data_IF_209810659543
#
_entry.id   IF_209810659543
#
_cell.length_a   1.000
_cell.length_b   1.000
_cell.length_c   1.000
_cell.angle_alpha   90.00
_cell.angle_beta   90.00
_cell.angle_gamma   90.00
#
_symmetry.space_group_name_H-M   'P 1'
#
loop_
_entity.id
_entity.type
_entity.pdbx_description
1 polymer ?
#
# COMPACT_ATOMS: atom_id res chain seq x y z
N UNK A 1 -17.83 -19.74 -94.89
CA UNK A 1 -17.63 -19.93 -93.18
C UNK A 1 -16.74 -20.78 -93.18
N UNK A 2 -15.56 -20.96 -92.66
CA UNK A 2 -15.21 -21.60 -91.51
C UNK A 2 -14.41 -20.54 -90.62
N UNK A 3 -14.44 -20.15 -89.43
CA UNK A 3 -13.97 -19.39 -88.63
C UNK A 3 -12.52 -19.85 -88.57
N UNK A 4 -11.07 -19.58 -88.49
CA UNK A 4 -9.72 -20.34 -87.95
C UNK A 4 -10.15 -20.05 -86.43
N UNK A 5 -9.60 -21.67 -85.43
CA UNK A 5 -9.38 -21.73 -84.38
C UNK A 5 -8.51 -20.50 -83.87
N UNK A 6 -8.79 -20.12 -82.88
CA UNK A 6 -8.32 -19.34 -81.87
C UNK A 6 -7.23 -20.39 -80.96
N UNK A 7 -5.92 -20.90 -81.34
CA UNK A 7 -5.06 -21.11 -80.71
C UNK A 7 -4.70 -20.56 -79.36
N UNK A 8 -5.08 -20.74 -77.96
CA UNK A 8 -4.76 -20.14 -76.82
C UNK A 8 -3.57 -21.00 -76.57
N UNK A 9 -2.50 -20.30 -76.99
CA UNK A 9 -1.38 -20.55 -75.75
C UNK A 9 -1.52 -20.19 -74.63
N UNK A 10 -1.65 -20.78 -74.03
CA UNK A 10 -1.38 -21.44 -72.81
C UNK A 10 0.35 -21.09 -72.68
N UNK A 11 0.65 -19.75 -71.92
CA UNK A 11 1.79 -20.44 -71.93
C UNK A 11 2.39 -20.78 -70.48
N UNK A 12 2.66 -22.00 -70.37
CA UNK A 12 3.30 -23.25 -69.15
C UNK A 12 4.48 -22.53 -69.34
N UNK A 13 5.05 -21.40 -68.88
CA UNK A 13 6.35 -21.00 -68.64
C UNK A 13 6.37 -21.57 -66.31
N UNK A 14 7.24 -22.62 -67.15
CA UNK A 14 7.78 -23.90 -65.86
C UNK A 14 8.36 -22.69 -65.53
N UNK A 15 8.56 -22.68 -64.12
CA UNK A 15 9.81 -22.29 -63.29
C UNK A 15 11.16 -22.47 -63.61
N UNK A 16 11.78 -21.76 -63.88
CA UNK A 16 13.64 -22.19 -63.85
C UNK A 16 14.33 -22.94 -62.97
N UNK A 17 14.26 -23.34 -62.67
CA UNK A 17 15.42 -24.22 -61.76
C UNK A 17 16.06 -23.70 -61.00
N UNK A 18 16.85 -22.45 -61.50
CA UNK A 18 17.55 -21.19 -60.88
C UNK A 18 16.34 -20.22 -60.41
N UNK A 19 15.56 -20.04 -60.62
CA UNK A 19 14.17 -19.17 -59.77
C UNK A 19 13.73 -19.88 -58.45
N UNK A 20 13.97 -21.39 -58.76
CA UNK A 20 12.99 -21.92 -57.30
C UNK A 20 14.42 -22.09 -56.75
N UNK A 21 15.39 -21.85 -56.97
CA UNK A 21 16.79 -22.15 -56.30
C UNK A 21 17.02 -20.33 -55.17
N UNK A 22 17.08 -19.84 -55.98
CA UNK A 22 16.76 -18.20 -55.62
C UNK A 22 15.88 -17.71 -54.35
N UNK A 23 14.52 -18.36 -54.69
CA UNK A 23 13.80 -18.35 -54.18
C UNK A 23 13.38 -18.42 -52.62
N UNK A 24 13.94 -20.01 -52.59
CA UNK A 24 14.44 -20.84 -51.38
C UNK A 24 14.98 -20.12 -50.59
N UNK A 25 16.43 -19.53 -51.70
CA UNK A 25 17.56 -18.93 -50.50
C UNK A 25 16.90 -17.77 -50.17
N UNK A 26 16.74 -16.74 -50.31
CA UNK A 26 16.12 -15.47 -50.32
C UNK A 26 15.04 -16.10 -48.91
N UNK A 27 14.09 -17.28 -48.74
CA UNK A 27 13.23 -17.63 -47.87
C UNK A 27 14.02 -18.43 -46.67
N UNK A 28 15.27 -18.53 -46.89
CA UNK A 28 16.03 -19.52 -45.89
C UNK A 28 16.50 -18.13 -45.26
N UNK A 29 16.79 -17.21 -45.92
CA UNK A 29 17.53 -15.76 -45.03
C UNK A 29 16.00 -14.65 -44.33
N UNK A 30 15.19 -14.60 -44.97
CA UNK A 30 14.17 -14.38 -44.18
C UNK A 30 13.46 -15.16 -43.06
N UNK A 31 13.69 -16.43 -43.51
CA UNK A 31 13.14 -17.26 -42.08
C UNK A 31 13.76 -17.54 -40.92
N UNK A 32 15.20 -16.93 -41.33
CA UNK A 32 16.49 -17.30 -40.46
C UNK A 32 16.42 -15.73 -39.56
N UNK A 33 16.59 -14.72 -40.24
CA UNK A 33 16.39 -13.36 -40.03
C UNK A 33 15.29 -12.89 -38.61
N UNK A 34 13.88 -13.61 -39.48
CA UNK A 34 12.60 -13.30 -38.43
C UNK A 34 12.95 -14.61 -37.27
N UNK A 35 13.06 -15.68 -37.39
CA UNK A 35 13.23 -16.78 -36.51
C UNK A 35 14.54 -16.59 -34.89
N UNK A 36 15.55 -15.75 -35.57
CA UNK A 36 16.41 -14.87 -34.49
C UNK A 36 15.74 -14.11 -33.97
N UNK A 37 14.71 -13.16 -34.56
CA UNK A 37 14.13 -11.79 -33.93
C UNK A 37 12.66 -12.51 -33.10
N UNK A 38 12.10 -13.46 -33.37
CA UNK A 38 10.86 -14.09 -32.39
C UNK A 38 11.60 -14.81 -31.41
N UNK A 39 12.89 -15.03 -31.59
CA UNK A 39 13.44 -15.89 -30.23
C UNK A 39 13.93 -14.85 -29.35
N UNK A 40 14.09 -13.67 -29.69
CA UNK A 40 14.69 -12.19 -28.80
C UNK A 40 13.62 -11.83 -28.40
N UNK A 41 12.99 -12.00 -29.38
CA UNK A 41 11.30 -11.33 -28.28
C UNK A 41 10.80 -12.41 -27.54
N UNK A 42 10.47 -13.65 -27.76
CA UNK A 42 9.71 -14.50 -26.27
C UNK A 42 10.56 -14.25 -25.20
N UNK A 43 12.43 -14.39 -25.77
CA UNK A 43 13.41 -14.37 -24.29
C UNK A 43 13.39 -12.95 -23.85
N UNK A 44 12.94 -12.30 -24.43
CA UNK A 44 12.59 -10.32 -23.67
C UNK A 44 11.52 -10.64 -23.05
N UNK A 45 10.43 -11.04 -23.40
CA UNK A 45 8.86 -11.34 -22.85
C UNK A 45 9.32 -12.23 -21.49
N UNK A 46 9.69 -13.31 -21.63
CA UNK A 46 10.05 -14.28 -21.01
C UNK A 46 11.09 -13.77 -19.53
N UNK A 47 12.09 -12.70 -19.94
CA UNK A 47 12.57 -12.04 -18.53
C UNK A 47 11.92 -11.16 -18.46
N UNK A 48 11.22 -10.45 -18.84
CA UNK A 48 10.44 -9.07 -18.09
C UNK A 48 9.08 -9.93 -16.80
N UNK A 49 8.59 -11.12 -17.35
CA UNK A 49 7.45 -11.57 -16.77
C UNK A 49 8.19 -12.35 -15.89
N UNK A 50 9.47 -13.25 -15.87
CA UNK A 50 10.19 -13.38 -14.19
C UNK A 50 10.22 -11.83 -13.27
N UNK A 51 11.23 -11.04 -14.17
CA UNK A 51 11.36 -9.77 -13.34
C UNK A 51 10.19 -9.57 -12.32
N UNK A 52 9.34 -9.23 -13.19
CA UNK A 52 7.68 -9.03 -12.64
C UNK A 52 7.42 -10.06 -11.63
N UNK A 53 7.81 -10.95 -11.67
CA UNK A 53 6.59 -12.24 -10.54
C UNK A 53 8.39 -12.31 -9.27
N UNK A 54 9.76 -11.66 -9.71
CA UNK A 54 10.59 -11.42 -8.65
C UNK A 54 10.28 -10.20 -8.00
N UNK A 55 9.88 -9.37 -8.30
CA UNK A 55 9.69 -8.03 -7.86
C UNK A 55 8.07 -8.00 -6.89
N UNK A 56 7.10 -8.81 -7.80
CA UNK A 56 5.75 -8.94 -6.72
C UNK A 56 5.91 -9.65 -5.71
N UNK A 57 7.08 -10.59 -5.90
CA UNK A 57 6.83 -11.50 -4.48
C UNK A 57 7.67 -10.68 -3.55
N UNK A 58 8.76 -10.18 -3.47
CA UNK A 58 9.35 -9.31 -2.70
C UNK A 58 8.57 -8.05 -2.23
N UNK A 59 8.32 -7.61 -2.99
CA UNK A 59 6.78 -6.08 -2.52
C UNK A 59 5.93 -6.95 -1.92
N UNK A 60 5.23 -7.72 -2.21
CA UNK A 60 4.23 -8.31 -1.29
C UNK A 60 4.92 -9.06 0.30
N UNK A 61 5.67 -9.39 0.29
CA UNK A 61 6.43 -9.99 1.63
C UNK A 61 6.68 -9.02 2.00
N UNK A 62 7.39 -7.82 1.60
CA UNK A 62 7.57 -6.57 2.24
C UNK A 62 6.55 -5.56 2.70
N UNK A 63 5.14 -5.66 2.14
CA UNK A 63 4.53 -5.02 2.30
C UNK A 63 3.39 -5.74 3.56
N UNK A 64 3.57 -7.00 3.39
CA UNK A 64 2.96 -7.97 4.52
C UNK A 64 3.59 -7.67 5.82
N UNK A 65 4.80 -7.82 5.79
CA UNK A 65 5.75 -7.52 7.09
C UNK A 65 5.46 -6.07 7.85
N UNK A 66 5.68 -4.69 6.71
CA UNK A 66 5.36 -3.74 7.34
C UNK A 66 4.24 -3.58 7.53
N UNK A 67 3.08 -3.50 7.18
CA UNK A 67 1.67 -3.57 7.77
C UNK A 67 1.62 -4.07 9.28
N UNK A 68 2.10 -5.47 9.57
CA UNK A 68 2.31 -6.19 11.02
C UNK A 68 2.91 -5.72 11.66
N UNK A 69 4.11 -5.28 11.34
CA UNK A 69 4.66 -4.43 12.07
C UNK A 69 4.39 -2.95 12.46
N UNK A 70 3.92 -1.97 11.68
CA UNK A 70 3.37 -0.82 11.37
C UNK A 70 2.56 -0.95 12.84
N UNK A 71 1.30 -1.79 12.89
CA UNK A 71 0.59 -1.86 13.38
C UNK A 71 0.56 -2.90 14.73
N UNK A 72 1.80 -3.53 15.05
CA UNK A 72 1.71 -4.50 16.13
C UNK A 72 1.75 -3.85 17.45
N UNK A 73 1.05 -4.40 18.34
CA UNK A 73 0.79 -3.56 19.96
C UNK A 73 2.11 -3.95 21.07
N UNK A 74 2.87 -5.35 20.60
CA UNK A 74 4.34 -5.67 20.90
C UNK A 74 4.97 -5.84 19.69
N UNK A 75 6.30 -5.72 19.73
CA UNK A 75 7.05 -5.99 18.70
C UNK A 75 8.65 -6.35 19.49
N UNK A 76 8.99 -7.74 18.99
CA UNK A 76 10.14 -7.83 19.65
C UNK A 76 11.16 -8.38 18.26
N UNK A 77 12.54 -8.22 18.52
CA UNK A 77 13.33 -8.48 17.57
C UNK A 77 14.55 -9.42 18.33
N UNK A 78 14.19 -10.58 17.66
CA UNK A 78 15.22 -11.68 18.03
C UNK A 78 16.32 -12.28 17.09
N UNK A 79 17.73 -11.87 17.66
CA UNK A 79 18.39 -12.07 16.54
C UNK A 79 19.03 -13.96 16.60
N UNK A 80 18.85 -14.58 17.71
CA UNK A 80 19.01 -15.54 17.75
C UNK A 80 17.87 -16.45 17.91
N UNK A 81 17.67 -17.84 17.08
CA UNK A 81 16.24 -18.43 17.03
C UNK A 81 16.36 -19.73 17.86
N UNK A 82 17.53 -20.26 17.85
CA UNK A 82 18.09 -21.66 18.34
C UNK A 82 17.09 -21.80 19.47
N UNK A 83 17.08 -21.11 20.64
CA UNK A 83 16.53 -21.70 21.59
C UNK A 83 15.14 -21.12 22.34
N UNK A 84 14.44 -21.03 21.28
CA UNK A 84 13.02 -20.37 21.07
C UNK A 84 12.11 -21.33 21.15
N UNK A 85 11.46 -21.99 21.94
CA UNK A 85 10.36 -23.27 22.26
C UNK A 85 9.67 -23.59 20.85
N UNK A 86 9.49 -22.16 20.04
CA UNK A 86 8.10 -22.65 18.98
C UNK A 86 8.63 -22.76 18.08
N UNK A 87 10.23 -22.07 17.90
CA UNK A 87 11.15 -22.68 16.79
C UNK A 87 11.25 -24.01 16.62
N UNK A 88 11.77 -24.08 17.77
CA UNK A 88 12.01 -26.21 18.20
C UNK A 88 11.05 -26.73 17.77
N UNK A 89 9.50 -26.88 18.15
CA UNK A 89 8.35 -27.07 18.23
C UNK A 89 7.97 -27.42 16.60
N UNK A 90 8.19 -26.16 15.86
CA UNK A 90 8.11 -26.03 14.79
C UNK A 90 9.10 -26.92 13.74
N UNK A 91 10.69 -26.79 14.12
CA UNK A 91 11.34 -27.93 13.93
C UNK A 91 10.98 -29.14 14.09
N UNK A 92 10.47 -29.45 15.15
CA UNK A 92 10.01 -30.61 15.93
C UNK A 92 8.74 -31.06 14.34
N UNK A 93 8.02 -30.41 14.41
CA UNK A 93 6.70 -30.68 13.40
C UNK A 93 7.24 -31.24 12.25
N UNK A 94 8.87 -30.35 11.83
CA UNK A 94 9.32 -30.57 10.25
C UNK A 94 9.70 -31.98 9.96
N UNK A 95 9.77 -32.56 11.51
CA UNK A 95 10.19 -34.12 11.59
C UNK A 95 9.35 -34.99 11.79
N UNK A 96 8.14 -34.62 11.46
CA UNK A 96 7.42 -36.17 12.02
C UNK A 96 6.13 -35.80 10.75
N UNK A 97 6.39 -36.37 9.71
CA UNK A 97 6.38 -36.52 7.94
C UNK A 97 5.08 -36.39 7.81
N UNK A 98 4.17 -35.76 7.96
CA UNK A 98 2.44 -35.95 7.25
C UNK A 98 2.23 -34.44 7.38
N UNK A 99 2.85 -33.32 7.51
CA UNK A 99 2.07 -31.74 7.54
C UNK A 99 3.13 -30.73 6.87
N UNK A 100 4.22 -31.05 6.04
CA UNK A 100 5.26 -30.02 5.91
C UNK A 100 5.82 -31.61 4.28
N UNK A 101 4.94 -30.50 3.42
CA UNK A 101 5.56 -31.65 1.90
C UNK A 101 7.17 -30.26 2.08
N UNK A 102 8.08 -30.47 2.60
CA UNK A 102 9.01 -29.99 3.02
C UNK A 102 10.43 -30.25 2.55
N UNK A 103 10.89 -30.15 1.39
CA UNK A 103 12.45 -30.43 0.77
C UNK A 103 13.30 -28.72 0.43
N UNK A 104 13.33 -28.49 1.08
CA UNK A 104 14.46 -27.24 0.70
C UNK A 104 14.15 -26.12 1.19
N UNK A 105 14.32 -25.26 2.18
CA UNK A 105 13.12 -24.39 2.58
C UNK A 105 13.52 -23.02 2.70
N UNK A 106 12.90 -22.27 2.04
CA UNK A 106 13.48 -20.99 1.66
C UNK A 106 12.29 -19.83 2.64
N UNK A 107 12.54 -20.15 4.42
CA UNK A 107 11.85 -19.59 4.59
C UNK A 107 11.77 -18.08 5.22
N UNK A 108 10.20 -17.23 5.66
CA UNK A 108 10.30 -16.09 5.79
C UNK A 108 9.87 -16.51 7.89
N UNK A 109 10.20 -15.89 8.55
CA UNK A 109 9.62 -16.39 9.87
C UNK A 109 8.84 -15.17 11.00
N UNK A 110 7.97 -14.90 11.05
CA UNK A 110 6.75 -13.82 11.59
C UNK A 110 5.85 -14.75 12.51
N UNK A 111 6.29 -14.38 13.44
CA UNK A 111 5.38 -14.89 14.99
C UNK A 111 4.40 -14.07 15.75
N UNK A 112 3.28 -14.59 15.93
CA UNK A 112 2.20 -14.17 16.88
C UNK A 112 2.50 -14.53 18.63
N UNK A 113 2.57 -13.18 19.26
CA UNK A 113 3.44 -13.56 20.27
C UNK A 113 1.98 -14.14 21.16
N UNK A 114 0.93 -13.93 21.44
CA UNK A 114 -0.15 -14.00 22.03
C UNK A 114 -0.79 -15.89 21.68
N UNK A 115 -0.12 -16.06 20.06
CA UNK A 115 -1.46 -17.48 20.06
C UNK A 115 -0.16 -18.30 19.70
N UNK A 116 1.43 -18.08 20.19
CA UNK A 116 2.43 -18.95 20.19
C UNK A 116 2.42 -20.12 19.04
N UNK A 117 2.40 -19.22 17.99
CA UNK A 117 1.98 -19.81 16.26
C UNK A 117 2.83 -19.00 15.35
N UNK A 118 4.09 -19.49 14.91
CA UNK A 118 4.62 -19.20 14.03
C UNK A 118 4.30 -19.34 12.49
N UNK A 119 3.54 -18.08 11.95
CA UNK A 119 3.21 -18.41 10.86
C UNK A 119 4.31 -18.50 9.56
N UNK A 120 4.10 -19.57 8.89
CA UNK A 120 4.67 -19.44 7.35
C UNK A 120 3.18 -18.66 6.58
N UNK A 121 3.86 -17.15 6.47
CA UNK A 121 3.05 -16.65 6.20
C UNK A 121 2.13 -16.84 4.90
N UNK A 122 3.00 -17.23 4.03
CA UNK A 122 2.97 -17.11 2.42
C UNK A 122 3.37 -18.58 1.68
N UNK A 123 2.70 -20.12 1.57
CA UNK A 123 3.37 -21.53 1.75
C UNK A 123 3.87 -21.45 0.57
N UNK A 124 4.28 -22.12 0.33
CA UNK A 124 5.67 -22.24 -1.26
C UNK A 124 5.31 -22.31 -2.30
N UNK A 125 4.07 -22.18 -2.59
CA UNK A 125 2.80 -21.90 -3.80
C UNK A 125 2.84 -20.70 -4.58
N UNK A 126 3.19 -19.90 -3.17
CA UNK A 126 3.54 -18.36 -3.32
C UNK A 126 4.65 -17.52 -3.81
N UNK A 127 5.57 -18.27 -2.68
CA UNK A 127 7.10 -18.14 -3.61
C UNK A 127 7.51 -18.97 -4.79
N UNK A 128 6.77 -19.97 -4.94
CA UNK A 128 6.71 -20.78 -6.41
C UNK A 128 8.54 -21.13 -6.10
N UNK A 129 9.22 -20.80 -7.25
CA UNK A 129 10.72 -21.65 -7.10
C UNK A 129 11.88 -20.57 -6.43
N UNK A 130 11.58 -19.58 -5.80
CA UNK A 130 12.09 -18.63 -5.40
C UNK A 130 12.43 -18.47 -3.91
N UNK A 131 13.51 -18.24 -2.70
CA UNK A 131 13.92 -18.49 -1.84
C UNK A 131 13.50 -16.74 -1.46
N UNK A 132 13.12 -16.46 -0.17
CA UNK A 132 12.68 -15.34 0.86
C UNK A 132 14.09 -15.46 1.42
N UNK A 133 14.66 -14.52 1.83
CA UNK A 133 15.67 -14.01 3.13
C UNK A 133 15.32 -12.21 3.28
N UNK A 134 15.52 -11.96 4.66
CA UNK A 134 15.07 -10.50 5.04
C UNK A 134 16.76 -10.16 6.14
N UNK A 135 16.44 -8.73 6.23
CA UNK A 135 17.35 -8.25 6.98
C UNK A 135 16.25 -7.00 7.77
N UNK A 136 17.04 -7.56 9.02
CA UNK A 136 16.42 -6.26 10.13
C UNK A 136 17.42 -5.31 10.83
N UNK A 137 18.09 -3.70 10.33
CA UNK A 137 18.64 -3.52 11.28
C UNK A 137 17.73 -2.55 12.22
N UNK A 138 18.45 -2.12 13.47
CA UNK A 138 17.50 -1.01 14.18
C UNK A 138 18.16 0.24 14.27
N UNK A 139 17.87 1.81 13.43
CA UNK A 139 19.11 2.61 13.94
C UNK A 139 19.12 2.88 15.38
N UNK A 140 20.06 3.25 15.35
CA UNK A 140 20.94 4.22 17.03
C UNK A 140 20.71 5.54 17.09
N UNK A 141 20.20 6.28 18.17
CA UNK A 141 20.00 7.15 18.22
C UNK A 141 20.61 8.17 17.43
N UNK A 142 20.37 9.52 16.33
CA UNK A 142 20.59 10.20 15.89
C UNK A 142 21.27 11.72 16.60
N UNK A 143 21.34 11.73 17.39
CA UNK A 143 21.86 12.75 18.31
C UNK A 143 23.61 12.47 19.14
N UNK A 144 24.78 12.63 18.49
CA UNK A 144 25.88 13.21 18.75
C UNK A 144 25.79 13.46 21.02
N UNK A 145 26.11 11.98 21.54
CA UNK A 145 26.19 12.22 23.09
C UNK A 145 24.84 11.64 23.81
N UNK A 146 24.41 11.06 22.92
CA UNK A 146 23.16 10.10 23.51
C UNK A 146 23.22 8.54 23.26
N UNK A 147 23.89 7.60 23.62
CA UNK A 147 24.40 6.70 23.37
C UNK A 147 23.26 5.39 24.00
N UNK A 148 22.22 6.41 24.84
CA UNK A 148 21.24 5.38 25.36
C UNK A 148 19.57 5.99 25.26
N UNK A 149 19.35 6.88 23.77
CA UNK A 149 18.28 7.06 23.63
C UNK A 149 17.80 6.53 22.30
N UNK A 150 17.70 5.05 22.67
CA UNK A 150 16.97 4.32 21.42
C UNK A 150 15.73 4.91 20.68
N UNK A 151 15.74 5.25 19.29
CA UNK A 151 14.46 5.43 18.37
C UNK A 151 13.49 4.15 18.39
N UNK A 152 12.70 4.05 19.47
CA UNK A 152 12.09 3.05 20.05
C UNK A 152 11.32 2.23 18.75
N UNK A 153 10.95 3.25 18.25
CA UNK A 153 10.21 2.74 17.45
C UNK A 153 10.38 2.62 15.83
N UNK A 154 11.56 2.73 15.33
CA UNK A 154 12.05 2.50 14.20
C UNK A 154 12.63 0.92 13.89
N UNK A 155 12.30 0.34 12.53
CA UNK A 155 12.88 -0.32 12.27
C UNK A 155 13.21 -0.55 10.50
N UNK A 156 14.67 -0.99 10.27
CA UNK A 156 15.00 -0.66 9.25
C UNK A 156 15.02 -2.15 8.62
N UNK A 157 14.05 -2.60 7.92
CA UNK A 157 13.69 -3.98 6.99
C UNK A 157 13.89 -3.95 5.29
N UNK A 158 14.96 -4.82 5.16
CA UNK A 158 15.21 -5.33 3.63
C UNK A 158 15.12 -6.60 3.54
N UNK A 159 13.87 -6.96 2.49
CA UNK A 159 13.42 -8.40 1.80
C UNK A 159 14.32 -8.83 0.20
N UNK A 160 15.10 -9.74 0.70
CA UNK A 160 15.67 -10.15 -0.59
C UNK A 160 15.04 -11.79 -0.96
N UNK A 161 14.90 -11.48 -2.52
CA UNK A 161 14.42 -12.77 -3.06
C UNK A 161 15.69 -13.37 -3.91
N UNK A 162 15.74 -14.77 -3.97
CA UNK A 162 16.92 -15.35 -4.55
C UNK A 162 15.92 -16.63 -5.40
N UNK A 163 16.73 -17.00 -6.50
CA UNK A 163 16.08 -17.71 -7.48
C UNK A 163 16.57 -19.30 -6.76
N UNK A 164 16.71 -20.30 -7.75
CA UNK A 164 16.59 -21.80 -7.21
C UNK A 164 18.32 -22.22 -7.85
N UNK A 165 19.11 -21.36 -8.18
CA UNK A 165 20.50 -20.90 -8.12
C UNK A 165 21.17 -20.42 -6.89
N UNK A 166 20.29 -20.10 -5.83
CA UNK A 166 21.09 -18.92 -4.99
C UNK A 166 21.25 -17.84 -4.89
N UNK A 167 21.15 -17.12 -6.69
CA UNK A 167 21.40 -16.19 -6.48
C UNK A 167 20.54 -14.87 -6.47
N UNK A 168 21.15 -13.63 -6.11
CA UNK A 168 19.74 -12.59 -5.65
C UNK A 168 19.55 -12.25 -6.57
N UNK A 169 17.89 -12.35 -7.46
CA UNK A 169 17.44 -11.46 -8.52
C UNK A 169 16.39 -10.45 -8.08
N UNK A 170 16.11 -9.76 -6.62
CA UNK A 170 15.09 -8.96 -6.21
C UNK A 170 15.62 -8.37 -4.95
N UNK A 171 15.55 -7.00 -4.41
CA UNK A 171 15.36 -6.53 -3.04
C UNK A 171 14.41 -5.26 -3.42
N UNK A 172 13.87 -5.32 -1.85
CA UNK A 172 13.28 -4.26 -1.46
C UNK A 172 13.66 -3.77 0.25
N UNK A 173 13.13 -2.63 0.02
CA UNK A 173 14.07 -2.01 1.25
C UNK A 173 13.17 -0.56 1.87
N UNK A 174 12.97 -0.67 3.10
CA UNK A 174 12.53 0.74 3.83
C UNK A 174 12.30 0.50 5.35
N UNK A 175 12.18 1.92 5.85
CA UNK A 175 11.94 2.21 7.39
C UNK A 175 10.69 2.14 7.95
N UNK A 176 10.05 0.88 8.81
CA UNK A 176 9.10 1.18 9.22
C UNK A 176 8.70 1.64 10.63
N UNK A 177 7.93 2.68 11.14
CA UNK A 177 7.83 3.07 12.21
C UNK A 177 6.63 2.25 12.95
N UNK A 178 6.52 1.60 14.06
CA UNK A 178 5.76 0.60 14.81
C UNK A 178 4.94 2.17 15.27
N UNK A 179 3.62 2.10 15.58
CA UNK A 179 2.69 2.99 15.85
C UNK A 179 2.18 2.70 17.50
N UNK A 180 2.28 1.51 17.44
CA UNK A 180 1.48 1.38 18.69
C UNK A 180 2.18 0.56 19.98
N UNK A 181 3.55 0.66 19.71
CA UNK A 181 4.89 0.17 21.09
C UNK A 181 6.41 0.84 19.98
N UNK A 182 6.96 0.27 21.25
CA UNK A 182 8.71 0.31 20.94
C UNK A 182 8.78 -0.96 21.15
N UNK A 183 10.07 -0.95 20.11
CA UNK A 183 10.78 -2.15 19.61
C UNK A 183 11.27 -2.52 20.71
N UNK A 184 11.13 -3.85 21.20
CA UNK A 184 12.07 -4.75 22.41
C UNK A 184 12.83 -5.23 21.30
N UNK A 185 14.33 -5.65 22.08
CA UNK A 185 15.51 -6.23 21.32
C UNK A 185 16.39 -6.88 21.87
N UNK A 186 16.15 -8.15 21.68
CA UNK A 186 17.18 -9.09 22.42
C UNK A 186 18.80 -9.01 21.75
N UNK A 187 19.29 -8.00 21.75
CA UNK A 187 20.80 -7.85 20.97
C UNK A 187 21.43 -6.17 20.85
N UNK A 188 22.07 -6.01 19.63
CA UNK A 188 23.03 -4.96 19.83
C UNK A 188 22.05 -4.16 18.96
N UNK A 189 22.09 -2.66 19.14
CA UNK A 189 21.37 -1.42 17.97
C UNK A 189 22.42 -1.81 17.34
N UNK A 190 21.79 -0.96 15.73
CA UNK A 190 22.96 -0.80 14.80
C UNK A 190 23.97 -2.17 14.23
N UNK A 191 23.39 -2.75 14.29
CA UNK A 191 23.92 -4.17 13.79
C UNK A 191 22.50 -4.42 12.44
N UNK A 192 22.88 -5.02 12.21
CA UNK A 192 21.99 -5.86 10.81
C UNK A 192 22.20 -7.26 11.16
N UNK A 193 20.75 -8.02 11.46
CA UNK A 193 20.31 -9.11 11.63
C UNK A 193 20.08 -9.91 10.32
N UNK A 194 20.42 -10.86 9.66
CA UNK A 194 20.00 -11.43 9.01
C UNK A 194 18.98 -12.84 9.26
N UNK A 195 18.03 -13.01 8.95
CA UNK A 195 16.96 -13.85 8.99
C UNK A 195 16.78 -13.97 10.92
N UNK A 196 16.10 -12.84 11.58
CA UNK A 196 16.10 -12.71 12.87
C UNK A 196 14.49 -13.36 13.26
N UNK A 197 14.12 -13.76 14.29
CA UNK A 197 13.12 -13.82 14.68
C UNK A 197 11.95 -12.10 15.48
N UNK A 198 11.13 -12.14 14.52
CA UNK A 198 10.55 -11.24 14.54
C UNK A 198 9.16 -11.39 15.11
N UNK A 199 8.66 -11.07 16.34
CA UNK A 199 7.61 -11.54 17.41
C UNK A 199 6.71 -10.15 17.53
N UNK A 200 5.66 -10.07 17.16
CA UNK A 200 4.62 -9.43 17.14
C UNK A 200 3.24 -9.87 17.66
N UNK A 201 2.39 -8.69 18.64
CA UNK A 201 1.40 -8.98 18.82
C UNK A 201 0.24 -8.16 17.78
N UNK A 202 -0.53 -8.67 17.05
CA UNK A 202 -1.82 -7.83 17.36
C UNK A 202 -2.99 -8.41 17.62
N UNK A 203 -3.00 -9.01 18.67
CA UNK A 203 -4.21 -9.46 19.37
C UNK A 203 -4.30 -8.58 20.91
N UNK A 204 -2.99 -8.15 21.03
CA UNK A 204 -3.55 -7.41 22.11
C UNK A 204 -4.47 -6.52 21.64
N UNK A 205 -5.71 -6.85 22.12
CA UNK A 205 -6.95 -5.20 22.42
C UNK A 205 -6.47 -4.45 23.46
N UNK A 206 -5.67 -3.53 23.16
CA UNK A 206 -5.45 -2.16 22.81
C UNK A 206 -7.16 -1.97 22.42
N UNK A 207 -7.79 -1.14 22.79
CA UNK A 207 -9.06 -0.33 22.17
C UNK A 207 -8.40 0.40 21.34
N UNK A 208 -8.74 -0.22 19.61
CA UNK A 208 -8.02 0.84 18.82
C UNK A 208 -8.50 1.82 18.81
N UNK A 209 -7.93 3.16 18.60
CA UNK A 209 -8.44 4.22 19.58
C UNK A 209 -10.10 4.45 18.52
N UNK A 210 -11.17 4.62 19.36
CA UNK A 210 -12.07 4.10 18.52
C UNK A 210 -12.50 5.35 17.07
N UNK A 211 -11.85 6.66 17.19
CA UNK A 211 -11.37 7.81 16.02
C UNK A 211 -10.73 6.98 14.68
N UNK A 212 -9.82 5.99 15.36
CA UNK A 212 -8.59 5.53 14.34
C UNK A 212 -9.60 4.56 13.59
N UNK A 213 -10.05 3.59 14.25
CA UNK A 213 -10.90 2.90 13.51
C UNK A 213 -11.92 3.64 12.32
N UNK A 214 -12.70 4.38 13.13
CA UNK A 214 -13.57 4.96 12.05
C UNK A 214 -13.09 5.84 11.30
N UNK A 215 -12.05 6.48 11.33
CA UNK A 215 -10.92 7.10 10.17
C UNK A 215 -10.23 6.47 9.35
N UNK A 216 -9.61 5.07 9.58
CA UNK A 216 -9.73 4.13 8.74
C UNK A 216 -10.50 3.46 7.90
N UNK A 217 -12.10 3.46 8.37
CA UNK A 217 -13.02 3.34 7.36
C UNK A 217 -13.46 4.44 6.59
N UNK A 218 -13.63 5.56 7.44
CA UNK A 218 -13.66 6.06 5.79
C UNK A 218 -12.84 6.70 5.06
N UNK A 219 -11.36 6.56 5.38
CA UNK A 219 -10.49 6.36 4.26
C UNK A 219 -11.09 5.60 3.07
N UNK A 220 -10.96 4.16 3.73
CA UNK A 220 -11.13 2.81 2.80
C UNK A 220 -12.32 3.42 1.56
N UNK A 221 -13.35 3.74 2.37
CA UNK A 221 -14.66 3.88 1.41
C UNK A 221 -14.60 5.11 0.73
N UNK A 222 -13.86 6.48 0.57
CA UNK A 222 -13.38 7.07 0.09
C UNK A 222 -12.02 6.70 -1.00
N UNK A 223 -11.57 6.00 -0.93
CA UNK A 223 -9.80 5.29 -2.10
C UNK A 223 -10.98 4.14 -2.47
N UNK A 224 -12.17 3.48 -2.15
CA UNK A 224 -12.45 2.45 -2.87
C UNK A 224 -13.37 3.27 -4.29
N UNK A 225 -13.93 4.37 -3.70
CA UNK A 225 -14.88 4.59 -4.68
C UNK A 225 -14.23 5.82 -5.72
N UNK A 226 -12.94 6.42 -5.35
CA UNK A 226 -11.91 7.18 -6.07
C UNK A 226 -11.14 6.05 -7.18
N UNK A 227 -11.03 4.97 -6.70
CA UNK A 227 -10.43 3.87 -7.68
C UNK A 227 -11.17 3.59 -8.40
N UNK A 228 -12.83 3.32 -8.15
CA UNK A 228 -13.64 2.68 -9.15
C UNK A 228 -14.23 3.48 -10.44
N UNK A 229 -13.71 4.93 -9.49
CA UNK A 229 -14.05 6.16 -10.74
C UNK A 229 -13.07 6.71 -12.14
N UNK A 230 -11.61 6.57 -11.50
CA UNK A 230 -10.83 6.45 -12.32
C UNK A 230 -10.37 5.07 -13.27
N UNK A 231 -11.18 3.67 -12.32
CA UNK A 231 -10.57 2.91 -13.53
C UNK A 231 -12.56 2.75 -14.21
N UNK A 232 -12.82 3.45 -14.00
CA UNK A 232 -14.58 3.21 -15.06
C UNK A 232 -14.02 4.30 -16.12
N UNK A 233 -14.67 3.28 -17.49
CA UNK A 233 -14.73 4.77 -18.63
C UNK A 233 -16.16 5.19 -19.20
N UNK A 234 -17.30 4.87 -17.88
CA UNK A 234 -18.60 5.39 -18.20
C UNK A 234 -19.12 5.64 -16.88
N UNK A 235 -20.11 6.28 -16.73
CA UNK A 235 -21.20 6.37 -15.77
C UNK A 235 -21.65 4.95 -15.19
N UNK A 236 -22.08 4.31 -16.08
CA UNK A 236 -22.93 3.13 -16.01
C UNK A 236 -22.07 2.01 -15.20
N UNK A 237 -20.38 2.28 -15.41
CA UNK A 237 -19.81 1.17 -14.66
C UNK A 237 -19.66 1.87 -13.36
N UNK A 238 -19.54 2.88 -12.95
CA UNK A 238 -19.79 3.45 -11.84
C UNK A 238 -20.69 3.76 -11.24
N UNK A 239 -22.05 3.47 -11.94
CA UNK A 239 -23.41 3.45 -10.58
C UNK A 239 -23.44 1.84 -10.80
N UNK A 240 -22.92 1.23 -11.57
CA UNK A 240 -22.92 -0.73 -11.11
C UNK A 240 -22.53 -0.56 -10.12
N UNK A 241 -21.29 -0.58 -9.72
CA UNK A 241 -20.79 -0.29 -7.99
C UNK A 241 -21.07 0.50 -7.08
N UNK A 242 -21.77 1.71 -7.35
CA UNK A 242 -22.21 2.39 -6.36
C UNK A 242 -23.63 3.22 -7.14
N UNK A 243 -24.39 2.44 -6.79
CA UNK A 243 -26.04 2.90 -7.08
C UNK A 243 -25.98 4.18 -6.58
N UNK A 244 -26.78 5.33 -7.10
CA UNK A 244 -26.68 6.92 -7.14
C UNK A 244 -26.12 7.70 -7.64
N UNK A 245 -25.16 6.95 -8.09
CA UNK A 245 -23.75 8.43 -8.68
C UNK A 245 -24.36 8.67 -9.48
N UNK A 246 -25.17 8.14 -10.99
CA UNK A 246 -25.71 8.66 -12.24
C UNK A 246 -26.40 10.03 -12.05
N UNK A 247 -27.95 9.81 -11.01
CA UNK A 247 -28.07 10.70 -9.91
C UNK A 247 -27.92 11.90 -9.70
N UNK A 248 -26.89 11.77 -8.84
CA UNK A 248 -26.39 12.56 -7.80
C UNK A 248 -25.05 13.36 -9.00
N UNK A 249 -24.57 12.74 -9.84
CA UNK A 249 -24.20 13.60 -11.12
C UNK A 249 -24.48 14.00 -11.93
N UNK A 250 -25.89 14.08 -12.35
CA UNK A 250 -27.08 14.60 -13.59
C UNK A 250 -26.23 15.84 -13.89
N UNK A 251 -26.36 16.60 -13.32
CA UNK A 251 -26.23 18.07 -13.67
C UNK A 251 -24.90 18.35 -13.64
N UNK A 252 -23.78 17.38 -13.40
CA UNK A 252 -22.68 17.83 -13.64
C UNK A 252 -22.04 18.23 -15.06
N UNK A 253 -20.78 18.41 -15.79
CA UNK A 253 -20.21 18.32 -16.92
C UNK A 253 -19.83 16.65 -16.97
N UNK A 254 -19.66 15.94 -17.72
CA UNK A 254 -19.11 14.93 -18.60
C UNK A 254 -17.73 14.48 -17.97
N UNK A 255 -16.89 15.65 -17.95
CA UNK A 255 -15.79 15.62 -17.22
C UNK A 255 -16.00 15.19 -15.61
N UNK A 256 -16.74 15.55 -14.80
CA UNK A 256 -16.95 15.22 -13.37
C UNK A 256 -17.69 14.27 -13.08
N UNK A 257 -18.45 13.41 -14.10
CA UNK A 257 -19.02 12.56 -14.15
C UNK A 257 -18.61 10.91 -14.04
N UNK A 258 -17.23 11.24 -14.49
CA UNK A 258 -16.03 10.10 -14.85
C UNK A 258 -15.08 10.09 -14.42
N UNK A 259 -14.63 11.62 -13.73
CA UNK A 259 -13.19 11.97 -13.10
C UNK A 259 -13.11 12.20 -11.62
N UNK A 260 -12.50 11.73 -11.11
CA UNK A 260 -12.72 11.64 -9.88
C UNK A 260 -12.55 13.50 -9.03
N UNK A 261 -13.65 13.35 -7.78
CA UNK A 261 -13.86 14.97 -7.51
C UNK A 261 -13.81 14.91 -5.98
N UNK A 262 -13.48 15.71 -5.43
CA UNK A 262 -13.27 15.39 -3.89
C UNK A 262 -15.36 15.65 -3.14
N UNK A 263 -15.44 16.63 -3.70
CA UNK A 263 -17.14 16.94 -3.47
C UNK A 263 -17.66 16.08 -3.74
N UNK A 264 -18.04 15.71 -5.32
CA UNK A 264 -18.58 14.55 -5.50
C UNK A 264 -18.74 13.26 -4.73
N UNK A 265 -17.55 12.94 -4.43
CA UNK A 265 -17.18 11.58 -3.85
C UNK A 265 -17.70 11.87 -2.52
N UNK A 266 -17.46 13.15 -1.76
CA UNK A 266 -17.91 13.32 -0.49
C UNK A 266 -19.68 12.85 -0.42
N UNK A 267 -20.44 13.98 -1.70
CA UNK A 267 -21.46 14.11 -1.64
C UNK A 267 -22.21 12.33 -2.04
N UNK A 268 -21.64 11.91 -2.41
CA UNK A 268 -22.14 10.70 -2.76
C UNK A 268 -22.14 9.39 -1.30
N UNK A 269 -20.62 9.51 -0.33
CA UNK A 269 -20.80 8.92 0.49
C UNK A 269 -21.08 9.50 1.71
N UNK A 270 -21.71 10.77 2.19
CA UNK A 270 -22.48 12.04 2.75
C UNK A 270 -24.27 11.05 2.26
N UNK A 271 -24.85 11.20 1.45
CA UNK A 271 -26.36 10.89 1.27
C UNK A 271 -26.24 8.98 0.43
N UNK A 272 -25.40 8.41 0.55
CA UNK A 272 -25.97 7.30 -0.17
C UNK A 272 -25.25 5.95 1.26
N UNK A 273 -23.69 6.20 1.89
CA UNK A 273 -23.36 5.27 2.31
C UNK A 273 -23.34 5.48 4.31
N UNK A 274 -23.33 7.07 4.40
CA UNK A 274 -23.47 7.65 5.85
C UNK A 274 -24.85 8.25 6.09
N UNK A 275 -25.83 7.93 5.21
CA UNK A 275 -27.31 9.04 5.65
C UNK A 275 -27.32 10.20 5.40
N UNK A 276 -27.06 10.95 5.31
CA UNK A 276 -26.79 12.69 5.62
C UNK A 276 -26.10 12.95 7.18
N UNK A 277 -25.41 12.17 7.64
CA UNK A 277 -24.62 12.17 8.39
C UNK A 277 -23.36 11.66 9.12
N UNK A 278 -22.59 12.19 8.90
CA UNK A 278 -20.90 11.75 9.36
C UNK A 278 -21.04 10.93 10.49
N UNK A 279 -20.04 9.99 10.68
CA UNK A 279 -19.19 9.06 11.88
C UNK A 279 -19.01 10.46 12.55
N UNK A 280 -19.73 10.45 13.85
CA UNK A 280 -19.07 10.99 15.42
C UNK A 280 -17.91 11.19 15.40
N UNK A 281 -17.16 11.73 15.30
CA UNK A 281 -15.51 11.65 16.71
C UNK A 281 -16.16 11.42 17.89
N UNK A 282 -15.47 10.00 18.35
CA UNK A 282 -15.99 9.53 19.95
C UNK A 282 -15.01 11.00 20.40
N UNK A 283 -15.85 11.06 21.78
CA UNK A 283 -14.69 12.42 23.03
C UNK A 283 -13.73 12.02 22.95
N UNK A 284 -12.74 12.72 22.82
CA UNK A 284 -11.03 12.32 23.53
C UNK A 284 -11.59 12.34 25.24
N UNK A 285 -10.74 11.27 25.42
CA UNK A 285 -11.14 10.79 27.19
C UNK A 285 -10.16 12.10 28.04
N UNK A 286 -11.10 13.03 29.04
CA UNK A 286 -10.55 13.43 29.97
C UNK A 286 -9.01 13.48 30.68
N UNK A 287 -8.71 12.00 30.59
CA UNK A 287 -7.35 11.83 31.05
C UNK A 287 -6.57 11.92 30.16
N UNK A 288 -6.42 11.42 28.63
CA UNK A 288 -5.77 11.78 27.88
C UNK A 288 -5.71 13.21 27.68
N UNK A 289 -6.52 14.53 27.16
CA UNK A 289 -6.77 15.53 27.37
C UNK A 289 -5.75 16.68 28.54
N UNK A 290 -6.14 15.37 29.73
CA UNK A 290 -5.33 16.16 30.81
C UNK A 290 -3.29 16.49 30.35
N UNK A 291 -3.20 15.28 29.79
CA UNK A 291 -1.58 15.28 29.26
C UNK A 291 -1.18 16.11 28.30
N UNK A 292 -2.07 17.10 27.42
CA UNK A 292 -2.06 18.19 26.78
C UNK A 292 -2.96 19.51 26.82
N UNK A 293 -2.09 20.12 28.29
CA UNK A 293 -2.81 21.62 28.83
C UNK A 293 -3.69 22.41 28.00
N UNK A 294 -2.65 22.55 26.47
CA UNK A 294 -2.61 23.16 25.44
C UNK A 294 -4.20 23.18 24.68
N UNK A 295 -4.47 21.98 24.56
CA UNK A 295 -5.23 21.56 23.63
C UNK A 295 -6.78 21.07 24.22
N UNK A 296 -6.42 20.64 25.89
CA UNK A 296 -7.43 20.75 26.82
C UNK A 296 -8.30 22.43 27.03
N UNK A 297 -7.57 23.21 26.91
CA UNK A 297 -7.62 24.73 26.89
C UNK A 297 -8.11 25.57 26.40
N UNK A 298 -8.28 24.81 25.10
CA UNK A 298 -8.45 25.32 23.52
C UNK A 298 -9.67 24.41 23.22
N UNK A 299 -10.16 22.51 23.99
CA UNK A 299 -10.70 22.06 22.95
C UNK A 299 -12.40 22.65 24.28
N UNK A 300 -12.36 22.52 25.62
CA UNK A 300 -13.29 22.38 26.10
C UNK A 300 -14.16 23.68 26.02
N UNK A 301 -13.42 24.79 25.77
CA UNK A 301 -14.22 26.00 25.78
C UNK A 301 -15.03 26.77 24.44
N UNK A 302 -14.00 25.45 23.34
CA UNK A 302 -14.58 25.67 21.91
C UNK A 302 -15.48 25.03 21.21
N UNK A 303 -15.45 23.52 21.72
CA UNK A 303 -16.34 22.70 20.89
C UNK A 303 -17.32 22.75 22.09
N UNK A 304 -18.39 23.33 21.33
CA UNK A 304 -19.95 23.34 21.98
C UNK A 304 -21.00 22.36 21.29
N UNK A 305 -20.37 21.96 19.93
CA UNK A 305 -21.10 20.93 18.96
C UNK A 305 -20.77 19.81 18.79
N UNK A 306 -21.34 18.66 18.47
CA UNK A 306 -21.10 17.18 18.29
C UNK A 306 -19.68 17.50 17.14
N UNK A 307 -18.71 16.96 16.90
CA UNK A 307 -17.78 16.77 15.94
C UNK A 307 -17.73 15.38 15.03
N UNK A 308 -17.86 15.51 13.83
CA UNK A 308 -17.99 14.79 13.03
C UNK A 308 -16.26 14.70 12.23
N UNK A 309 -16.28 12.87 11.43
CA UNK A 309 -15.22 12.89 11.10
C UNK A 309 -15.27 12.79 9.33
N UNK A 310 -14.53 13.21 8.81
CA UNK A 310 -14.59 13.53 7.10
C UNK A 310 -13.11 13.55 6.77
N UNK A 311 -13.45 12.41 5.58
CA UNK A 311 -12.17 12.08 4.67
C UNK A 311 -11.75 13.53 3.58
N UNK A 312 -10.44 13.36 3.45
CA UNK A 312 -10.30 14.83 2.26
C UNK A 312 -9.02 14.13 1.10
N UNK A 313 -9.19 14.84 0.45
CA UNK A 313 -7.84 14.13 -0.74
C UNK A 313 -7.26 15.44 -0.89
N UNK A 314 -6.10 16.03 -0.87
CA UNK A 314 -4.81 16.97 -1.01
C UNK A 314 -4.83 17.00 -2.41
N UNK A 315 -5.12 15.59 -3.21
CA UNK A 315 -4.47 15.63 -4.91
C UNK A 315 -5.93 15.93 -5.08
N UNK A 316 -6.27 17.33 -6.24
CA UNK A 316 -7.54 17.35 -6.94
C UNK A 316 -7.77 17.24 -8.08
N UNK A 317 -6.86 16.14 -8.99
CA UNK A 317 -6.98 15.82 -10.28
C UNK A 317 -6.34 14.59 -10.92
N UNK A 318 -6.00 13.49 -9.72
CA UNK A 318 -5.28 12.78 -10.46
C UNK A 318 -5.85 11.69 -10.64
N UNK A 319 -5.29 10.92 -11.91
CA UNK A 319 -5.96 9.76 -12.27
C UNK A 319 -5.23 8.58 -11.52
N UNK A 320 -3.98 8.75 -10.49
CA UNK A 320 -3.30 7.62 -9.71
C UNK A 320 -4.30 7.55 -8.71
N UNK A 321 -5.07 6.52 -8.38
CA UNK A 321 -5.67 6.36 -7.12
C UNK A 321 -4.66 5.72 -6.27
N UNK A 322 -3.45 5.44 -6.16
CA UNK A 322 -2.44 4.97 -5.24
C UNK A 322 -1.50 6.36 -4.71
N UNK A 323 -1.58 7.39 -5.36
CA UNK A 323 -1.38 8.94 -5.13
C UNK A 323 -2.91 9.26 -4.05
N UNK A 324 -3.44 9.25 -5.05
CA UNK A 324 -4.80 9.71 -4.04
C UNK A 324 -5.25 9.24 -2.72
N UNK A 325 -4.80 7.54 -2.30
CA UNK A 325 -4.67 7.02 -1.62
C UNK A 325 -3.42 7.89 -0.49
N UNK A 326 -2.30 7.74 -0.76
CA UNK A 326 -1.37 8.19 -0.21
C UNK A 326 -1.61 9.84 0.52
N UNK A 327 -2.19 10.53 -0.14
CA UNK A 327 -2.53 11.71 -0.15
C UNK A 327 -4.41 12.09 0.37
N UNK A 328 -5.17 11.40 1.21
CA UNK A 328 -6.13 10.68 1.97
C UNK A 328 -5.78 11.17 3.42
N UNK A 329 -7.08 11.68 4.31
CA UNK A 329 -6.56 11.90 5.45
C UNK A 329 -7.97 12.52 6.19
N UNK A 330 -8.10 11.65 6.93
CA UNK A 330 -9.59 12.50 7.85
C UNK A 330 -9.49 13.62 8.58
N UNK A 331 -10.04 14.08 8.88
CA UNK A 331 -10.53 15.47 9.51
C UNK A 331 -11.78 15.70 10.58
N UNK A 332 -11.49 16.44 11.70
CA UNK A 332 -12.91 16.30 12.35
C UNK A 332 -13.46 17.97 12.85
N UNK A 333 -14.49 17.96 12.22
CA UNK A 333 -15.24 19.38 12.25
C UNK A 333 -16.33 19.25 13.01
N UNK A 334 -17.48 20.51 13.17
CA UNK A 334 -18.32 20.68 13.48
C UNK A 334 -19.29 20.86 13.01
N UNK A 335 -18.74 20.52 11.52
CA UNK A 335 -19.70 20.66 10.75
C UNK A 335 -20.08 19.38 9.65
N UNK A 336 -21.58 19.27 10.20
CA UNK A 336 -22.62 17.70 9.32
C UNK A 336 -22.99 18.24 8.06
N UNK A 337 -22.01 18.71 6.99
CA UNK A 337 -22.11 19.04 5.72
C UNK A 337 -21.39 17.53 4.62
N UNK A 338 -22.21 17.69 3.35
CA UNK A 338 -21.56 16.88 2.61
C UNK A 338 -20.17 17.49 2.13
N UNK A 339 -20.11 18.64 1.70
CA UNK A 339 -19.07 18.98 1.49
C UNK A 339 -18.78 20.54 2.15
N UNK A 340 -17.50 21.49 1.76
CA UNK A 340 -17.14 22.42 2.51
C UNK A 340 -16.45 22.54 3.60
N UNK A 341 -15.56 23.36 3.96
CA UNK A 341 -14.58 23.83 4.98
C UNK A 341 -15.55 24.14 6.28
N UNK A 342 -14.58 23.90 7.07
CA UNK A 342 -15.17 24.09 8.56
C UNK A 342 -13.79 23.89 9.64
N UNK A 343 -14.19 24.99 11.12
CA UNK A 343 -13.26 25.01 11.64
C UNK A 343 -12.51 23.91 12.11
N UNK A 344 -11.63 22.81 11.89
CA UNK A 344 -10.98 21.71 12.52
C UNK A 344 -10.40 21.33 13.42
N UNK A 345 -10.47 20.47 14.03
CA UNK A 345 -10.05 20.61 15.53
C UNK A 345 -9.17 19.27 16.04
N UNK A 346 -9.40 18.16 14.73
CA UNK A 346 -8.43 17.13 15.05
C UNK A 346 -8.26 16.63 13.15
N UNK A 347 -6.96 15.94 12.81
CA UNK A 347 -6.57 15.48 11.59
C UNK A 347 -5.65 14.27 12.44
N UNK A 348 -6.72 13.38 11.51
CA UNK A 348 -5.82 11.58 11.78
C UNK A 348 -5.28 11.28 10.67
N UNK A 349 -4.37 11.05 10.52
CA UNK A 349 -3.17 10.35 9.69
C UNK A 349 -3.65 8.82 9.56
N UNK A 350 -4.10 8.65 8.67
CA UNK A 350 -4.22 6.74 9.07
C UNK A 350 -3.06 5.74 8.27
N UNK A 351 -2.03 6.62 7.79
CA UNK A 351 -1.12 5.98 6.94
C UNK A 351 0.10 5.86 8.18
N UNK A 352 0.34 7.24 8.90
CA UNK A 352 0.68 7.23 10.39
C UNK A 352 0.40 6.74 11.60
N UNK A 353 -0.59 6.42 11.29
CA UNK A 353 -1.75 5.88 12.51
C UNK A 353 -1.64 7.25 13.39
N UNK A 354 -1.08 8.51 13.51
CA UNK A 354 -1.53 9.80 14.02
C UNK A 354 -2.30 10.71 14.02
N UNK A 355 -3.06 11.05 15.75
CA UNK A 355 -3.28 12.27 15.52
C UNK A 355 -3.06 13.55 15.67
N UNK A 356 -3.65 14.42 15.11
CA UNK A 356 -2.76 16.07 15.32
C UNK A 356 -4.00 16.58 15.76
N UNK A 357 -3.50 17.28 16.78
CA UNK A 357 -4.90 18.42 17.84
C UNK A 357 -4.61 19.80 17.30
N UNK A 358 -5.65 20.92 17.02
CA UNK A 358 -5.22 22.10 17.73
C UNK A 358 -5.43 22.83 18.55
N UNK A 359 -4.18 23.65 18.86
CA UNK A 359 -4.43 24.60 19.83
C UNK A 359 -5.33 25.60 19.60
N UNK A 360 -5.45 26.10 18.41
CA UNK A 360 -6.10 27.38 17.89
C UNK A 360 -7.09 27.32 17.11
N UNK A 361 -8.24 28.11 16.67
CA UNK A 361 -9.31 28.23 15.59
C UNK A 361 -8.32 27.91 14.69
N UNK A 362 -8.40 26.81 13.21
CA UNK A 362 -7.64 26.62 12.20
C UNK A 362 -9.19 26.62 11.47
N UNK A 363 -9.35 28.15 10.75
CA UNK A 363 -9.96 28.24 9.99
C UNK A 363 -9.97 27.14 8.75
N UNK A 364 -11.06 26.55 7.66
CA UNK A 364 -10.69 25.47 6.99
C UNK A 364 -10.10 26.26 5.94
N UNK A 365 -9.47 27.76 5.61
CA UNK A 365 -8.75 27.99 4.72
C UNK A 365 -7.31 27.58 5.13
N UNK A 366 -6.96 27.94 6.60
CA UNK A 366 -6.01 27.45 7.01
C UNK A 366 -5.62 25.92 7.04
N UNK A 367 -6.30 25.10 7.37
CA UNK A 367 -6.41 23.67 6.35
C UNK A 367 -6.08 23.62 4.98
N UNK A 368 -6.79 23.56 4.19
CA UNK A 368 -6.51 23.91 2.78
C UNK A 368 -5.03 24.25 1.97
N UNK A 369 -4.49 25.35 2.72
CA UNK A 369 -3.18 25.58 2.35
C UNK A 369 -1.90 25.31 3.54
N UNK A 370 -1.88 25.38 4.56
CA UNK A 370 -1.42 24.42 5.49
C UNK A 370 -0.82 22.76 5.42
N UNK A 371 -1.85 22.06 5.35
CA UNK A 371 -1.80 20.96 4.95
C UNK A 371 -1.61 20.17 3.83
N UNK A 372 -1.85 21.06 2.60
CA UNK A 372 -1.87 20.94 1.26
C UNK A 372 -0.67 21.70 0.63
N UNK A 373 0.45 21.52 0.78
CA UNK A 373 1.72 22.05 0.28
C UNK A 373 1.76 21.83 -1.27
N UNK A 374 2.18 22.14 -2.56
CA UNK A 374 1.85 21.54 -3.60
C UNK A 374 0.96 20.39 -3.70
N UNK A 375 -0.10 20.26 -3.72
CA UNK A 375 -1.50 19.67 -3.51
C UNK A 375 -0.69 18.08 -3.18
N UNK A 376 0.05 17.95 -2.09
CA UNK A 376 0.54 17.03 -1.43
C UNK A 376 0.61 16.91 0.18
N UNK A 377 -0.17 15.77 0.93
CA UNK A 377 -0.39 15.88 1.96
C UNK A 377 0.99 14.94 2.90
N UNK A 378 1.42 14.55 2.11
CA UNK A 378 3.24 13.74 2.82
C UNK A 378 4.09 14.54 3.62
N UNK A 379 3.77 15.68 3.22
CA UNK A 379 4.81 17.04 4.12
C UNK A 379 4.62 17.35 5.54
N UNK A 380 4.70 17.06 6.04
CA UNK A 380 3.80 17.22 7.18
C UNK A 380 4.42 16.26 8.61
N UNK A 381 5.50 17.51 9.39
CA UNK A 381 5.33 16.93 10.43
C UNK A 381 6.82 18.44 11.00
N UNK A 382 7.68 19.29 9.81
CA UNK A 382 8.56 19.91 10.51
C UNK A 382 7.69 21.06 9.97
N UNK A 383 6.89 21.25 8.83
CA UNK A 383 6.02 21.94 8.68
C UNK A 383 4.94 22.71 8.94
N UNK A 384 4.18 21.97 9.75
CA UNK A 384 3.60 22.21 10.66
C UNK A 384 3.93 22.62 12.17
N UNK A 385 5.07 22.69 12.71
CA UNK A 385 5.94 23.60 13.85
C UNK A 385 5.67 24.82 13.41
N UNK A 386 4.53 25.42 14.46
CA UNK A 386 4.41 27.30 14.24
C UNK A 386 3.33 27.18 13.87
N UNK A 387 2.45 26.17 12.93
CA UNK A 387 0.75 26.25 12.90
C UNK A 387 -0.39 26.15 14.04
N UNK A 388 0.02 25.76 14.96
CA UNK A 388 -0.88 25.77 16.38
C UNK A 388 -1.35 23.88 16.36
N UNK A 389 -0.46 23.29 15.82
CA UNK A 389 -1.25 21.91 16.01
C UNK A 389 0.01 21.37 16.99
N UNK A 390 -0.64 19.87 17.26
CA UNK A 390 0.34 19.06 18.09
C UNK A 390 0.05 17.94 17.91
N UNK A 391 0.84 16.85 18.07
CA UNK A 391 0.70 15.54 18.45
C UNK A 391 -0.50 14.85 19.72
N UNK A 392 -1.05 14.08 19.21
CA UNK A 392 -1.99 13.94 20.22
C UNK A 392 -2.08 12.37 19.99
N UNK A 393 -1.64 11.68 21.29
CA UNK A 393 -1.11 10.28 21.04
C UNK A 393 -2.49 9.81 22.83
#
# INVERSE_FOLDING_TARGET
MRKPYKQTHKSQDGFTLVEIIVTLVILSLVLTVAGTTYLYGVRMYTQTEVKNTEKYVGDNVYKYMQQKITYATKLEVRPNRTDDKSYQKYMANIKDNTRVEDSGTGYLYFGDYDQGTQENVLGEKFYGSYTIKYQVTLPKATKEGDENTAVENLLDLTVMVYDQQGQEVYQTEGRIKNLNCNLTVEGERGMAHTNPLIVYNDTAQQEIDPAMAIANQLRTEYINLYTCIVESSTVDQIEAKYPGWKELTKDLSVYFKTNPNNDNILKYLFQYKYHSEWPKFPQPQDNKLEKYPEIKNFYYPTVTKSLYMRPYCGVMSTTDAALAGKNTFVFVSPNNAATGWADIYFIIDCQSGTMYASTKVSSGKIAGNAFVVNQEWVKTLEELKGTGWKIFE
#
